data_IF_537200906322
#
_entry.id   IF_537200906322
#
_cell.length_a   1.000
_cell.length_b   1.000
_cell.length_c   1.000
_cell.angle_alpha   90.00
_cell.angle_beta   90.00
_cell.angle_gamma   90.00
#
_symmetry.space_group_name_H-M   'P 1'
#
loop_
_entity.id
_entity.type
_entity.pdbx_description
1 polymer ?
#
# COMPACT_ATOMS: atom_id res chain seq x y z
N UNK A 1 10.88 -47.91 -5.74
CA UNK A 1 12.44 -47.20 -5.10
C UNK A 1 12.52 -45.78 -5.68
N UNK A 2 12.36 -45.77 -7.27
CA UNK A 2 12.05 -44.36 -8.26
C UNK A 2 10.71 -43.48 -8.60
N UNK A 3 9.97 -43.61 -7.94
CA UNK A 3 8.88 -43.05 -7.83
C UNK A 3 8.98 -41.91 -6.39
N UNK A 4 9.51 -42.33 -5.84
CA UNK A 4 9.66 -41.31 -4.32
C UNK A 4 11.36 -40.19 -4.69
N UNK A 5 11.88 -40.53 -5.24
CA UNK A 5 12.96 -39.61 -6.22
C UNK A 5 12.61 -38.46 -7.02
N UNK A 6 11.37 -38.91 -7.55
CA UNK A 6 11.59 -37.88 -8.85
C UNK A 6 9.82 -36.50 -8.06
N UNK A 7 9.31 -37.10 -6.72
CA UNK A 7 8.40 -36.41 -5.98
C UNK A 7 9.20 -35.35 -5.50
N UNK A 8 10.38 -36.09 -5.00
CA UNK A 8 11.40 -35.25 -4.24
C UNK A 8 12.17 -33.67 -5.15
N UNK A 9 12.64 -34.37 -6.05
CA UNK A 9 13.47 -33.43 -7.28
C UNK A 9 12.33 -32.17 -7.70
N UNK A 10 10.37 -32.98 -8.19
CA UNK A 10 9.79 -31.98 -7.98
C UNK A 10 9.31 -30.74 -7.15
N UNK A 11 9.63 -31.49 -6.04
CA UNK A 11 9.29 -30.77 -4.79
C UNK A 11 10.30 -29.78 -4.48
N UNK A 12 11.58 -29.96 -4.55
CA UNK A 12 12.87 -29.09 -4.87
C UNK A 12 12.77 -27.57 -5.87
N UNK A 13 12.44 -28.49 -7.27
CA UNK A 13 12.16 -27.66 -8.37
C UNK A 13 11.12 -26.65 -8.16
N UNK A 14 9.66 -26.56 -7.77
CA UNK A 14 8.57 -25.75 -7.05
C UNK A 14 9.10 -25.04 -6.28
N UNK A 15 9.97 -25.63 -5.03
CA UNK A 15 10.42 -24.31 -4.24
C UNK A 15 11.45 -23.20 -4.20
N UNK A 16 11.97 -23.78 -5.48
CA UNK A 16 13.37 -23.36 -6.19
C UNK A 16 12.49 -22.41 -7.25
N UNK A 17 11.98 -22.51 -7.80
CA UNK A 17 11.08 -21.68 -8.72
C UNK A 17 10.55 -20.63 -7.79
N UNK A 18 9.65 -21.06 -7.25
CA UNK A 18 8.96 -20.02 -5.92
C UNK A 18 9.74 -18.92 -5.20
N UNK A 19 10.99 -19.58 -4.53
CA UNK A 19 12.41 -18.65 -4.23
C UNK A 19 12.75 -17.64 -5.53
N UNK A 20 13.03 -18.40 -6.53
CA UNK A 20 13.56 -17.28 -7.65
C UNK A 20 12.28 -16.31 -8.02
N UNK A 21 11.24 -16.49 -8.05
CA UNK A 21 10.32 -15.47 -8.56
C UNK A 21 10.00 -14.62 -7.39
N UNK A 22 9.89 -15.17 -5.71
CA UNK A 22 10.44 -14.14 -4.29
C UNK A 22 11.13 -13.18 -4.81
N UNK A 23 12.39 -13.83 -5.29
CA UNK A 23 13.57 -12.95 -5.22
C UNK A 23 13.44 -12.10 -6.31
N UNK A 24 12.84 -12.34 -7.53
CA UNK A 24 13.16 -11.73 -9.10
C UNK A 24 11.86 -10.27 -8.17
N UNK A 25 10.89 -10.45 -7.34
CA UNK A 25 10.42 -9.47 -7.43
C UNK A 25 10.92 -8.33 -6.02
N UNK A 26 11.94 -8.62 -5.27
CA UNK A 26 12.76 -8.05 -4.63
C UNK A 26 14.06 -7.53 -4.46
N UNK A 27 14.64 -8.46 -5.50
CA UNK A 27 16.01 -8.52 -6.21
C UNK A 27 15.78 -7.01 -7.10
N UNK A 28 16.82 -6.04 -6.89
CA UNK A 28 16.92 -4.82 -7.54
C UNK A 28 18.13 -5.40 -8.52
N UNK A 29 17.85 -5.15 -9.72
CA UNK A 29 18.75 -5.27 -10.90
C UNK A 29 19.79 -4.06 -11.02
N UNK A 30 21.23 -4.69 -10.86
CA UNK A 30 21.83 -3.47 -11.13
C UNK A 30 21.76 -2.30 -11.77
N UNK A 31 20.72 -2.27 -13.04
CA UNK A 31 20.32 -1.33 -13.80
C UNK A 31 19.34 -0.19 -12.83
N UNK A 32 19.07 -0.68 -11.85
CA UNK A 32 17.87 -0.28 -11.36
C UNK A 32 18.10 0.86 -10.01
N UNK A 33 19.29 0.61 -9.35
CA UNK A 33 20.10 0.98 -8.42
C UNK A 33 21.28 2.35 -8.68
N UNK A 34 21.09 2.23 -10.47
CA UNK A 34 21.60 4.02 -11.18
C UNK A 34 20.75 5.33 -10.30
N UNK A 35 21.55 6.13 -9.31
CA UNK A 35 21.56 6.94 -8.23
C UNK A 35 21.83 8.17 -8.71
N UNK A 36 20.78 8.58 -9.65
CA UNK A 36 21.58 10.24 -10.33
C UNK A 36 22.26 10.77 -9.19
N UNK A 37 23.10 11.15 -9.61
CA UNK A 37 24.27 11.95 -8.83
C UNK A 37 23.65 13.60 -8.15
N UNK A 38 23.03 13.91 -8.72
CA UNK A 38 21.81 15.07 -8.83
C UNK A 38 21.00 15.17 -7.98
N UNK A 39 20.47 14.00 -7.32
CA UNK A 39 19.54 13.78 -6.54
C UNK A 39 20.06 12.76 -5.56
N UNK A 40 21.36 12.75 -4.91
CA UNK A 40 22.37 12.61 -3.90
C UNK A 40 22.43 13.80 -3.75
N UNK A 41 23.26 14.77 -4.12
CA UNK A 41 23.51 15.88 -4.05
C UNK A 41 22.43 16.43 -3.37
N UNK A 42 21.02 17.05 -4.00
CA UNK A 42 20.04 17.41 -2.93
C UNK A 42 20.08 17.18 -1.62
N UNK A 43 20.10 15.51 -1.35
CA UNK A 43 19.82 15.01 0.00
C UNK A 43 21.30 15.45 1.03
N UNK A 44 22.47 16.15 0.70
CA UNK A 44 23.45 16.68 1.39
C UNK A 44 23.10 17.43 3.23
N UNK A 45 21.77 18.16 2.92
CA UNK A 45 21.59 18.73 3.87
C UNK A 45 20.86 18.10 5.08
N UNK A 46 20.26 16.79 4.65
CA UNK A 46 19.86 16.09 5.59
C UNK A 46 20.90 15.00 6.15
N UNK A 47 20.50 14.85 7.74
CA UNK A 47 21.66 14.42 8.52
C UNK A 47 20.86 12.79 9.46
N UNK A 48 22.01 11.71 9.64
CA UNK A 48 21.07 10.60 10.38
C UNK A 48 20.03 9.97 9.56
N UNK A 49 19.30 9.42 10.08
CA UNK A 49 18.42 8.66 10.00
C UNK A 49 17.56 9.33 8.62
N UNK A 50 17.19 10.50 8.74
CA UNK A 50 16.94 10.88 7.31
C UNK A 50 17.20 10.95 6.08
N UNK A 51 18.82 11.14 6.32
CA UNK A 51 19.53 10.99 5.19
C UNK A 51 19.51 9.33 4.32
N UNK A 52 19.63 8.60 5.98
CA UNK A 52 19.38 6.98 5.50
C UNK A 52 18.15 6.66 4.56
N UNK A 53 17.08 7.32 5.09
CA UNK A 53 15.84 7.07 4.75
C UNK A 53 15.45 7.54 3.06
N UNK A 54 16.05 8.54 2.98
CA UNK A 54 15.93 9.49 1.87
C UNK A 54 16.62 9.16 0.66
N UNK A 55 17.99 8.73 0.63
CA UNK A 55 18.79 7.55 0.38
C UNK A 55 18.36 6.77 -0.42
N UNK A 56 17.77 5.51 0.70
CA UNK A 56 17.02 4.40 0.22
C UNK A 56 15.81 4.51 -0.63
N UNK A 57 15.31 5.72 -0.90
CA UNK A 57 14.00 6.26 -1.43
C UNK A 57 14.61 6.61 -3.22
N UNK A 58 15.51 7.40 -3.09
CA UNK A 58 16.06 7.92 -4.19
C UNK A 58 16.60 6.25 -4.73
N UNK A 59 17.66 5.81 -3.88
CA UNK A 59 18.20 4.47 -4.86
C UNK A 59 17.25 3.46 -5.35
N UNK A 60 16.23 3.06 -4.39
CA UNK A 60 14.91 2.34 -4.74
C UNK A 60 13.83 2.65 -5.61
N UNK A 61 13.94 4.30 -6.05
CA UNK A 61 12.75 4.73 -6.63
C UNK A 61 12.33 3.73 -7.57
N UNK A 62 12.61 3.40 -8.53
CA UNK A 62 11.95 2.52 -9.70
C UNK A 62 11.27 0.93 -9.05
N UNK A 63 11.77 0.49 -8.20
CA UNK A 63 11.24 -0.76 -7.43
C UNK A 63 10.16 -0.20 -6.65
N UNK A 64 9.79 0.96 -6.24
CA UNK A 64 8.72 1.60 -5.35
C UNK A 64 7.61 2.31 -6.47
N UNK A 65 8.36 2.96 -7.70
CA UNK A 65 7.01 3.50 -8.26
C UNK A 65 6.59 2.58 -9.02
N UNK A 66 7.21 1.64 -9.77
CA UNK A 66 6.62 0.40 -10.41
C UNK A 66 5.47 0.00 -10.29
N UNK A 67 4.96 -0.29 -8.92
CA UNK A 67 3.62 -1.03 -8.40
C UNK A 67 2.98 0.45 -8.49
N UNK A 68 3.00 1.54 -8.25
CA UNK A 68 2.53 2.52 -8.75
C UNK A 68 1.83 3.32 -9.75
N UNK A 69 3.32 3.07 -11.10
CA UNK A 69 2.82 3.29 -12.43
C UNK A 69 1.63 1.88 -13.11
N UNK A 70 1.81 0.50 -12.32
CA UNK A 70 0.90 -0.06 -12.82
C UNK A 70 -0.64 -0.10 -11.99
N UNK A 71 -1.11 0.28 -11.04
CA UNK A 71 -2.07 0.97 -10.86
C UNK A 71 -2.43 2.34 -11.36
N UNK A 72 -2.06 3.13 -11.59
CA UNK A 72 -2.65 4.35 -12.31
C UNK A 72 -2.44 4.25 -14.25
N UNK A 73 -2.06 2.98 -14.31
CA UNK A 73 -2.02 2.37 -15.60
C UNK A 73 -3.70 1.84 -15.82
N UNK A 74 -4.23 0.99 -14.84
CA UNK A 74 -4.98 0.65 -14.72
C UNK A 74 -6.36 1.03 -14.07
N UNK A 75 -6.53 2.11 -13.10
CA UNK A 75 -7.32 3.17 -13.54
C UNK A 75 -6.97 3.79 -14.80
N UNK A 76 -6.78 4.55 -15.45
CA UNK A 76 -6.33 5.17 -16.52
C UNK A 76 -7.33 4.12 -17.73
N UNK A 77 -6.92 2.38 -17.47
CA UNK A 77 -7.55 2.11 -18.72
C UNK A 77 -8.88 1.95 -18.36
N UNK A 78 -9.64 1.80 -16.48
CA UNK A 78 -11.18 1.32 -16.29
C UNK A 78 -11.76 2.80 -16.65
N UNK A 79 -10.76 3.97 -16.40
CA UNK A 79 -11.86 5.47 -17.06
C UNK A 79 -11.52 4.91 -18.27
N UNK A 80 -10.85 5.06 -19.13
CA UNK A 80 -10.81 4.93 -20.64
C UNK A 80 -12.17 4.20 -21.20
N UNK A 81 -12.08 3.20 -20.38
CA UNK A 81 -13.34 2.15 -20.56
C UNK A 81 -14.65 2.48 -20.09
N UNK A 82 -14.33 3.08 -19.25
CA UNK A 82 -16.14 4.23 -19.00
C UNK A 82 -15.90 5.22 -19.46
N UNK A 83 -15.48 5.85 -20.26
CA UNK A 83 -15.76 7.05 -21.59
C UNK A 83 -16.13 6.56 -22.41
N UNK A 84 -15.83 5.04 -23.04
CA UNK A 84 -16.14 4.75 -24.02
C UNK A 84 -17.67 4.24 -24.37
N UNK A 85 -17.60 3.56 -22.77
CA UNK A 85 -19.44 3.31 -22.21
C UNK A 85 -20.63 4.58 -22.29
N UNK A 86 -19.80 5.60 -22.14
CA UNK A 86 -20.41 7.03 -21.84
C UNK A 86 -20.93 8.05 -23.07
N UNK A 87 -20.12 7.50 -24.42
CA UNK A 87 -20.54 7.28 -25.34
C UNK A 87 -21.35 6.30 -26.49
N UNK A 88 -21.08 5.35 -25.91
CA UNK A 88 -22.24 4.30 -26.76
C UNK A 88 -23.15 4.05 -26.05
N UNK A 89 -23.82 4.19 -24.90
CA UNK A 89 -25.07 3.85 -23.78
C UNK A 89 -24.69 5.30 -23.42
N UNK A 90 -25.15 6.49 -23.02
CA UNK A 90 -25.04 7.87 -22.32
C UNK A 90 -26.34 7.58 -21.50
N UNK A 91 -27.68 6.83 -21.61
CA UNK A 91 -28.86 6.71 -20.86
C UNK A 91 -28.50 5.60 -19.91
N UNK A 92 -27.75 4.88 -20.33
CA UNK A 92 -27.23 3.92 -19.06
C UNK A 92 -25.62 4.03 -17.93
N UNK A 93 -25.07 4.86 -18.84
CA UNK A 93 -24.10 5.43 -18.36
C UNK A 93 -24.20 6.70 -17.49
N UNK A 94 -25.72 7.50 -17.52
CA UNK A 94 -25.62 8.19 -16.50
C UNK A 94 -26.43 7.67 -15.40
N UNK A 95 -27.46 6.74 -15.50
CA UNK A 95 -28.09 6.09 -14.61
C UNK A 95 -26.50 5.40 -13.71
N UNK A 96 -25.58 4.46 -14.24
CA UNK A 96 -24.79 4.06 -13.11
C UNK A 96 -23.83 5.31 -12.88
N UNK A 97 -23.25 6.50 -13.18
CA UNK A 97 -23.17 7.66 -12.57
C UNK A 97 -23.74 8.05 -11.52
N UNK A 98 -25.18 7.78 -11.50
CA UNK A 98 -26.13 8.48 -10.46
C UNK A 98 -25.74 7.94 -9.60
N UNK A 99 -25.70 6.43 -9.65
CA UNK A 99 -25.54 5.33 -8.49
C UNK A 99 -23.96 5.56 -8.21
N UNK A 100 -22.46 5.66 -8.30
CA UNK A 100 -21.66 5.12 -8.24
C UNK A 100 -21.53 5.64 -6.76
N UNK A 101 -21.66 6.73 -6.37
CA UNK A 101 -21.33 7.41 -4.73
C UNK A 101 -22.47 6.49 -3.59
N UNK A 102 -23.19 5.63 -4.05
CA UNK A 102 -23.55 4.50 -3.44
C UNK A 102 -22.98 2.83 -2.83
N UNK A 103 -22.48 3.37 -3.88
CA UNK A 103 -21.46 2.27 -3.95
C UNK A 103 -20.12 2.60 -3.37
N UNK A 104 -19.80 3.34 -2.34
CA UNK A 104 -18.55 3.91 -1.51
C UNK A 104 -18.04 2.93 -0.26
N UNK A 105 -19.09 2.38 -0.24
CA UNK A 105 -18.21 0.63 1.00
C UNK A 105 -17.66 0.09 0.26
N UNK A 106 -17.64 -0.55 -0.94
CA UNK A 106 -17.32 -0.58 -1.94
C UNK A 106 -15.81 -0.67 -2.56
N UNK A 107 -15.93 0.77 -2.65
CA UNK A 107 -14.02 1.04 -2.77
C UNK A 107 -13.31 0.90 -1.53
N UNK A 108 -14.06 0.65 -0.48
CA UNK A 108 -12.80 0.25 0.82
C UNK A 108 -12.05 -1.08 0.14
N UNK A 109 -13.11 -1.94 -0.41
CA UNK A 109 -11.96 -3.31 -0.92
C UNK A 109 -11.60 -2.80 -2.30
N UNK A 110 -11.59 -1.88 -2.93
CA UNK A 110 -10.79 -1.67 -4.27
C UNK A 110 -9.46 -1.02 -3.78
N UNK A 111 -9.38 -0.23 -2.65
CA UNK A 111 -8.69 0.62 -1.63
C UNK A 111 -7.17 -0.79 -1.15
N UNK A 112 -8.26 -1.33 -0.54
CA UNK A 112 -7.20 -2.31 0.12
C UNK A 112 -6.14 -2.87 -1.18
N UNK A 113 -6.74 -3.47 -2.05
CA UNK A 113 -6.23 -4.16 -2.71
C UNK A 113 -4.98 -3.11 -4.15
N UNK A 114 -5.48 -1.50 -4.21
CA UNK A 114 -5.22 -0.82 -4.54
C UNK A 114 -3.87 0.23 -3.73
N UNK A 115 -3.78 -0.23 -2.14
CA UNK A 115 -2.30 0.27 -1.53
C UNK A 115 -0.98 -0.60 -2.06
N UNK A 116 0.02 0.28 -2.08
CA UNK A 116 1.60 -0.14 -2.22
C UNK A 116 2.31 -0.11 -1.05
N UNK A 117 1.77 -0.07 0.03
CA UNK A 117 2.32 -0.03 1.47
C UNK A 117 2.58 -1.42 1.84
N UNK A 118 2.79 -2.92 1.46
CA UNK A 118 2.85 -3.68 1.43
C UNK A 118 4.01 -3.97 0.95
N UNK A 119 4.37 -3.93 -0.19
CA UNK A 119 5.10 -4.16 -1.38
C UNK A 119 6.38 -2.97 -1.22
N UNK A 120 6.26 -1.78 -0.54
CA UNK A 120 7.34 -0.89 0.09
C UNK A 120 7.79 -1.21 1.21
N UNK A 121 6.92 -1.78 2.42
CA UNK A 121 7.59 -2.87 3.36
C UNK A 121 8.61 -3.91 2.76
N UNK A 122 8.31 -4.93 2.20
CA UNK A 122 8.85 -5.94 1.66
C UNK A 122 10.14 -5.12 0.65
N UNK A 123 10.28 -4.14 -0.16
CA UNK A 123 11.59 -3.79 -0.17
C UNK A 123 12.39 -3.04 1.03
N UNK A 124 11.78 -2.31 1.57
CA UNK A 124 12.36 -1.94 2.56
C UNK A 124 13.16 -2.82 3.44
N UNK A 125 12.29 -3.78 4.06
CA UNK A 125 12.98 -5.10 5.01
C UNK A 125 13.84 -5.43 4.18
N UNK A 126 14.30 -5.78 2.94
CA UNK A 126 15.31 -7.03 2.33
C UNK A 126 16.45 -5.84 1.71
N UNK A 127 15.71 -4.66 1.48
CA UNK A 127 17.12 -4.00 0.60
C UNK A 127 17.84 -2.79 2.29
N UNK A 128 17.75 -2.59 2.88
CA UNK A 128 17.86 -1.82 3.84
C UNK A 128 17.51 -2.46 6.06
N UNK A 129 16.47 -2.89 6.08
CA UNK A 129 16.18 -3.07 7.40
C UNK A 129 16.98 -4.61 7.53
N UNK A 130 17.25 -5.23 6.93
CA UNK A 130 17.81 -6.39 7.20
C UNK A 130 18.78 -6.34 8.05
N UNK A 131 19.88 -6.12 7.22
CA UNK A 131 21.38 -5.43 7.96
C UNK A 131 21.11 -4.69 9.13
N UNK A 132 20.42 -3.63 9.26
CA UNK A 132 20.48 -2.42 9.96
C UNK A 132 20.01 -3.17 11.18
N UNK A 133 18.65 -4.09 11.34
CA UNK A 133 18.41 -4.36 12.88
C UNK A 133 19.27 -5.86 13.30
N UNK A 134 20.16 -5.98 12.85
CA UNK A 134 21.19 -6.32 13.92
C UNK A 134 21.98 -5.49 15.03
N UNK A 135 21.60 -4.06 14.75
CA UNK A 135 22.43 -3.24 15.34
C UNK A 135 21.16 -2.29 16.79
N UNK A 136 21.50 -2.50 17.84
CA UNK A 136 20.66 -2.01 19.30
C UNK A 136 21.15 -0.55 18.63
N UNK A 137 21.33 0.45 18.72
CA UNK A 137 21.11 1.76 17.78
C UNK A 137 20.20 1.93 17.23
N UNK A 138 20.28 1.11 16.31
CA UNK A 138 18.95 0.98 14.93
C UNK A 138 17.45 0.78 15.40
N UNK A 139 16.98 -0.01 17.03
CA UNK A 139 16.36 -0.50 17.47
C UNK A 139 15.26 0.40 18.43
N UNK A 140 16.31 1.57 18.80
CA UNK A 140 15.92 2.72 20.11
C UNK A 140 14.05 3.04 19.26
N UNK A 141 13.65 3.31 20.50
CA UNK A 141 12.56 4.11 20.00
C UNK A 141 11.86 4.94 19.36
N UNK A 142 12.92 6.11 19.67
CA UNK A 142 13.19 7.44 19.12
C UNK A 142 13.03 7.23 17.78
N UNK A 143 14.66 6.44 17.27
CA UNK A 143 14.84 5.85 15.79
C UNK A 143 13.63 5.28 15.00
N UNK A 144 12.89 4.58 15.49
CA UNK A 144 11.78 3.56 15.19
C UNK A 144 10.85 4.43 14.51
N UNK A 145 10.62 5.23 15.94
CA UNK A 145 9.30 6.14 15.12
C UNK A 145 9.92 7.19 14.65
N UNK A 146 10.75 7.91 14.01
CA UNK A 146 11.21 8.80 13.45
C UNK A 146 11.35 8.43 11.98
N UNK A 147 11.98 7.05 11.82
CA UNK A 147 11.75 6.12 10.72
C UNK A 147 10.36 6.05 10.03
N UNK A 148 9.95 5.41 10.86
CA UNK A 148 7.87 5.10 11.01
C UNK A 148 7.69 6.10 10.22
N UNK A 149 7.88 7.53 11.22
CA UNK A 149 7.20 8.78 10.52
C UNK A 149 7.50 9.14 9.28
N UNK A 150 8.95 8.98 9.04
CA UNK A 150 9.19 9.99 7.39
C UNK A 150 8.61 8.76 6.26
N UNK A 151 8.51 7.33 6.91
CA UNK A 151 8.44 6.02 5.97
C UNK A 151 6.84 6.36 5.46
N UNK A 152 5.88 6.36 6.54
CA UNK A 152 4.65 6.81 6.37
C UNK A 152 4.00 7.94 5.51
N UNK A 153 5.08 9.08 5.61
CA UNK A 153 4.96 10.38 4.40
C UNK A 153 5.30 9.92 3.37
N UNK A 154 6.34 9.30 3.01
CA UNK A 154 6.59 9.03 1.85
C UNK A 154 5.70 7.33 0.85
N UNK A 155 5.49 6.41 1.34
CA UNK A 155 4.79 5.92 1.08
C UNK A 155 3.55 6.12 0.87
N UNK A 156 2.89 6.85 2.17
CA UNK A 156 1.67 7.47 1.73
C UNK A 156 1.46 8.47 0.87
N UNK A 157 2.21 8.92 0.66
CA UNK A 157 1.91 9.97 -0.57
C UNK A 157 1.53 9.07 -1.96
N UNK A 158 2.39 8.30 -2.29
CA UNK A 158 1.96 6.93 -2.90
C UNK A 158 0.56 6.59 -2.95
N UNK A 159 0.54 6.02 -2.04
CA UNK A 159 -0.91 5.63 -2.07
C UNK A 159 -2.06 7.03 -2.44
N UNK A 160 -1.91 7.91 -1.29
CA UNK A 160 -2.56 9.19 -1.49
C UNK A 160 -2.74 9.52 -3.02
N UNK A 161 -1.93 9.61 -4.18
CA UNK A 161 -1.91 9.82 -5.46
C UNK A 161 -2.71 8.96 -6.26
N UNK A 162 -2.35 7.18 -5.30
CA UNK A 162 -3.43 6.21 -6.16
C UNK A 162 -4.72 6.76 -5.84
N UNK A 163 -5.22 7.55 -4.90
CA UNK A 163 -6.48 7.64 -4.28
C UNK A 163 -7.15 8.79 -4.98
N UNK A 164 -6.05 9.99 -5.30
CA UNK A 164 -6.57 10.81 -5.54
C UNK A 164 -7.19 10.79 -7.39
N UNK A 165 -6.11 9.50 -7.68
CA UNK A 165 -6.31 9.40 -9.23
C UNK A 165 -7.36 8.46 -9.40
N UNK A 166 -7.81 7.91 -8.80
CA UNK A 166 -8.72 7.36 -8.66
C UNK A 166 -10.05 8.07 -8.68
N UNK A 167 -10.02 9.05 -7.33
CA UNK A 167 -11.47 9.90 -7.52
C UNK A 167 -11.71 10.69 -8.46
N UNK A 168 -10.53 11.48 -8.81
CA UNK A 168 -10.23 12.16 -10.35
C UNK A 168 -11.40 11.41 -11.34
N UNK A 169 -10.91 10.26 -11.46
CA UNK A 169 -11.33 9.40 -12.40
C UNK A 169 -12.92 8.61 -12.96
N UNK A 170 -12.95 8.98 -11.22
CA UNK A 170 -14.69 8.86 -11.11
C UNK A 170 -15.21 9.59 -11.52
N UNK A 171 -14.95 11.41 -10.79
CA UNK A 171 -15.43 12.24 -11.12
C UNK A 171 -15.40 13.00 -12.88
N UNK A 172 -14.56 12.52 -13.05
CA UNK A 172 -14.58 12.54 -14.69
C UNK A 172 -15.56 11.27 -15.52
N UNK A 173 -15.51 10.51 -14.64
CA UNK A 173 -16.92 9.50 -15.46
C UNK A 173 -18.19 10.19 -15.13
N UNK A 174 -18.56 10.63 -14.28
CA UNK A 174 -19.59 11.50 -13.80
C UNK A 174 -19.84 12.42 -14.90
N UNK A 175 -18.68 13.62 -15.06
CA UNK A 175 -18.80 14.53 -15.52
C UNK A 175 -19.29 14.18 -17.21
N UNK A 176 -18.81 13.00 -17.60
CA UNK A 176 -18.65 12.96 -18.98
C UNK A 176 -20.24 12.10 -19.72
N UNK A 177 -20.57 11.29 -18.28
CA UNK A 177 -21.63 10.72 -18.53
C UNK A 177 -22.73 11.76 -18.20
N UNK A 178 -22.82 13.21 -17.96
CA UNK A 178 -24.01 13.85 -17.68
C UNK A 178 -24.36 14.12 -16.12
N UNK A 179 -23.44 13.53 -15.94
CA UNK A 179 -24.34 13.50 -13.96
C UNK A 179 -23.38 13.96 -13.29
N UNK A 180 -24.39 14.92 -12.04
CA UNK A 180 -24.18 16.14 -10.96
C UNK A 180 -22.84 15.41 -10.64
N UNK A 181 -21.21 15.92 -10.65
CA UNK A 181 -20.08 15.26 -10.47
C UNK A 181 -19.36 16.39 -8.72
N UNK A 182 -19.97 17.86 -9.26
CA UNK A 182 -19.73 19.03 -8.10
C UNK A 182 -20.86 19.00 -7.16
N UNK A 183 -20.79 17.82 -6.32
CA UNK A 183 -21.58 17.46 -5.44
C UNK A 183 -21.19 17.45 -4.15
N UNK A 184 -21.64 17.29 -2.88
CA UNK A 184 -21.13 17.40 -1.40
C UNK A 184 -20.87 16.05 -0.98
N UNK A 185 -21.85 14.99 -2.37
CA UNK A 185 -21.44 13.34 -1.95
C UNK A 185 -20.13 12.91 -2.61
N UNK A 186 -19.93 13.95 -3.85
CA UNK A 186 -18.67 13.46 -4.82
C UNK A 186 -17.70 13.86 -3.82
N UNK A 187 -17.75 14.98 -3.08
CA UNK A 187 -16.57 15.74 -1.45
C UNK A 187 -16.14 14.65 -0.67
N UNK A 188 -17.94 13.73 0.00
CA UNK A 188 -17.39 12.97 0.58
C UNK A 188 -16.98 12.07 0.42
N UNK A 189 -16.98 10.99 -1.35
CA UNK A 189 -16.47 10.30 -1.90
C UNK A 189 -15.10 10.40 -1.50
N UNK A 190 -14.02 11.59 -2.34
CA UNK A 190 -13.37 11.57 -2.23
C UNK A 190 -12.57 11.75 -1.08
N UNK A 191 -13.22 12.89 0.05
CA UNK A 191 -12.71 12.34 1.39
C UNK A 191 -11.94 11.09 1.92
N UNK A 192 -13.13 10.00 1.48
CA UNK A 192 -13.08 8.37 2.13
C UNK A 192 -12.14 8.03 1.12
N UNK A 193 -11.83 8.11 -0.02
CA UNK A 193 -10.86 7.48 -0.93
C UNK A 193 -9.50 7.85 -0.23
N UNK A 194 -9.44 8.97 0.30
CA UNK A 194 -8.30 9.97 0.45
C UNK A 194 -7.92 9.15 2.36
N UNK A 195 -9.00 9.07 2.90
CA UNK A 195 -8.86 8.59 4.35
C UNK A 195 -8.41 6.89 4.19
N UNK A 196 -8.98 7.03 3.01
CA UNK A 196 -8.68 5.08 2.71
C UNK A 196 -7.25 4.64 2.90
N UNK A 197 -6.80 5.49 1.91
CA UNK A 197 -5.17 5.79 1.23
C UNK A 197 -4.64 5.11 3.11
N UNK A 198 -4.51 6.66 3.50
CA UNK A 198 -3.85 7.30 4.53
C UNK A 198 -3.89 5.65 5.79
N UNK A 199 -5.07 5.25 6.19
CA UNK A 199 -5.26 4.11 6.84
C UNK A 199 -4.66 2.91 5.94
N UNK A 200 -4.96 2.25 5.12
CA UNK A 200 -3.96 0.72 4.46
C UNK A 200 -2.27 1.75 4.53
N UNK A 201 -1.95 2.31 4.14
CA UNK A 201 -0.52 2.66 4.30
C UNK A 201 -0.07 2.79 5.75
N UNK A 202 -0.71 3.37 6.85
CA UNK A 202 -0.77 2.88 8.34
C UNK A 202 -0.54 1.52 8.87
N UNK A 203 -1.67 0.95 8.28
CA UNK A 203 -1.89 -0.32 8.50
C UNK A 203 -1.21 -1.08 8.20
N UNK A 204 -0.39 -1.50 7.35
CA UNK A 204 1.15 -1.99 6.41
C UNK A 204 2.24 -1.65 7.27
N UNK A 205 2.53 -0.57 7.23
CA UNK A 205 3.62 -0.12 7.82
C UNK A 205 3.51 -0.65 9.75
N UNK A 206 1.85 -0.36 10.49
CA UNK A 206 2.04 -0.58 11.69
C UNK A 206 2.55 -2.10 11.52
N UNK A 207 1.72 -3.08 10.71
CA UNK A 207 2.20 -4.65 10.54
C UNK A 207 3.45 -4.80 10.64
N UNK A 208 4.05 -3.85 9.50
CA UNK A 208 5.47 -4.02 9.59
C UNK A 208 6.70 -4.16 10.60
N UNK A 209 6.08 -3.05 11.22
CA UNK A 209 6.88 -2.70 12.54
C UNK A 209 6.31 -3.73 14.10
N UNK A 210 5.29 -3.85 13.99
CA UNK A 210 5.23 -4.52 15.47
C UNK A 210 4.89 -6.04 15.10
N UNK A 211 5.05 -6.54 14.19
CA UNK A 211 4.60 -7.94 14.01
C UNK A 211 6.32 -8.61 12.90
N UNK A 212 7.03 -7.72 12.48
CA UNK A 212 7.85 -7.68 11.32
C UNK A 212 7.87 -9.69 10.67
N UNK A 213 7.11 -9.29 9.63
CA UNK A 213 6.50 -10.84 9.02
C UNK A 213 7.60 -11.01 8.20
N UNK A 214 8.65 -10.68 7.80
CA UNK A 214 9.77 -11.21 6.64
C UNK A 214 10.88 -11.74 7.28
N UNK A 215 11.25 -12.61 6.74
CA UNK A 215 12.38 -13.35 6.98
C UNK A 215 13.60 -13.64 6.19
N UNK A 216 15.49 -13.95 6.74
CA UNK A 216 15.95 -13.94 5.74
C UNK A 216 15.96 -14.88 4.52
N UNK A 217 14.77 -16.35 4.34
CA UNK A 217 14.49 -17.11 4.33
C UNK A 217 13.19 -16.29 3.02
N UNK A 218 12.74 -15.62 2.91
CA UNK A 218 11.59 -14.75 2.21
C UNK A 218 10.33 -15.16 2.47
N UNK A 219 10.41 -15.72 3.22
CA UNK A 219 9.17 -16.35 4.15
C UNK A 219 8.03 -15.22 4.98
N UNK A 220 6.56 -15.34 4.76
CA UNK A 220 6.51 -14.64 5.68
C UNK A 220 6.15 -15.96 6.84
N UNK A 221 6.89 -15.70 8.20
CA UNK A 221 6.97 -17.04 9.08
C UNK A 221 5.77 -16.59 10.17
N UNK A 222 5.43 -14.64 10.56
CA UNK A 222 4.62 -14.48 11.85
C UNK A 222 2.91 -14.61 11.85
N UNK A 223 2.24 -15.84 12.45
CA UNK A 223 1.07 -16.05 12.49
C UNK A 223 0.26 -14.50 12.21
N UNK A 224 0.27 -13.56 13.61
CA UNK A 224 -0.19 -12.58 13.55
C UNK A 224 -0.37 -11.65 12.63
N UNK A 225 0.67 -11.87 11.61
CA UNK A 225 0.28 -11.04 10.97
C UNK A 225 -0.56 -11.13 9.79
N UNK A 226 -0.91 -12.12 9.51
CA UNK A 226 -1.57 -13.36 8.40
C UNK A 226 -2.49 -13.06 8.74
N UNK A 227 -2.92 -13.28 10.44
CA UNK A 227 -4.41 -13.09 10.87
C UNK A 227 -4.91 -11.41 10.72
N UNK A 228 -4.00 -10.72 11.38
CA UNK A 228 -4.52 -9.31 11.17
C UNK A 228 -5.08 -8.64 9.81
N UNK A 229 -3.69 -9.13 9.00
CA UNK A 229 -4.22 -8.94 7.43
C UNK A 229 -5.38 -9.44 7.02
N UNK A 230 -5.62 -10.87 7.30
CA UNK A 230 -6.65 -11.69 6.93
C UNK A 230 -8.21 -10.64 7.29
N UNK A 231 -8.19 -10.04 8.52
CA UNK A 231 -9.06 -9.37 9.68
C UNK A 231 -9.70 -8.95 8.96
N UNK A 232 -8.51 -7.20 8.45
CA UNK A 232 -9.22 -6.28 7.68
C UNK A 232 -9.29 -6.69 6.65
N UNK A 233 -9.00 -7.77 5.45
CA UNK A 233 -9.36 -8.22 4.36
C UNK A 233 -11.01 -8.78 4.42
N UNK A 234 -11.27 -9.09 5.21
CA UNK A 234 -13.06 -9.77 5.27
C UNK A 234 -13.60 -8.58 5.75
N UNK A 235 -12.56 -7.33 6.92
CA UNK A 235 -13.71 -6.59 7.04
C UNK A 235 -14.03 -5.45 5.74
N UNK A 236 -13.00 -5.38 5.07
CA UNK A 236 -13.01 -4.79 3.64
C UNK A 236 -13.79 -5.23 2.92
N UNK A 237 -13.98 -6.73 2.52
CA UNK A 237 -15.39 -7.77 1.90
C UNK A 237 -16.48 -7.22 2.63
N UNK A 238 -16.53 -7.59 3.90
CA UNK A 238 -18.14 -6.98 4.42
C UNK A 238 -18.70 -5.98 4.07
N UNK A 239 -17.63 -4.40 3.85
CA UNK A 239 -17.99 -3.53 3.48
C UNK A 239 -18.87 -3.57 1.97
N UNK A 240 -18.56 -4.54 1.20
CA UNK A 240 -19.20 -4.14 -0.21
C UNK A 240 -20.27 -4.84 0.26
N UNK A 241 -21.24 -5.08 0.94
CA UNK A 241 -22.69 -5.78 0.92
C UNK A 241 -23.08 -4.05 2.22
N UNK A 242 -22.56 -3.54 2.80
CA UNK A 242 -23.04 -2.25 3.13
C UNK A 242 -23.77 -1.18 2.10
N UNK A 243 -24.51 -0.43 2.09
CA UNK A 243 -25.56 0.14 1.78
C UNK A 243 -26.02 1.51 2.79
N UNK A 244 -24.92 2.29 2.57
CA UNK A 244 -25.31 3.25 3.47
C UNK A 244 -24.73 4.94 2.38
N UNK A 245 -25.24 6.03 2.95
CA UNK A 245 -25.14 6.92 2.26
C UNK A 245 -24.03 7.70 2.67
N UNK A 246 -22.96 8.30 1.98
CA UNK A 246 -21.85 8.55 1.16
C UNK A 246 -21.27 9.67 3.04
N UNK A 247 -22.34 10.59 3.41
CA UNK A 247 -21.79 11.14 4.61
C UNK A 247 -21.32 10.48 5.97
N UNK A 248 -22.47 9.64 6.24
CA UNK A 248 -22.24 8.82 7.70
C UNK A 248 -21.38 7.76 7.74
N UNK A 249 -21.23 7.35 6.49
CA UNK A 249 -19.73 6.30 6.22
C UNK A 249 -18.31 7.09 5.84
N UNK A 250 -18.27 8.68 5.31
CA UNK A 250 -17.81 9.27 5.60
C UNK A 250 -16.82 9.39 6.62
N UNK A 251 -17.81 9.71 7.96
CA UNK A 251 -17.73 9.97 9.38
C UNK A 251 -17.06 8.31 10.49
N UNK A 252 -17.78 7.32 9.69
CA UNK A 252 -17.01 6.30 10.31
C UNK A 252 -15.88 6.39 9.99
N UNK A 253 -15.41 6.16 8.75
CA UNK A 253 -14.22 5.94 8.17
C UNK A 253 -13.24 7.27 8.73
N UNK A 254 -13.68 8.19 8.49
CA UNK A 254 -12.87 8.98 9.56
C UNK A 254 -12.21 8.96 10.40
N UNK A 255 -13.22 8.80 12.05
CA UNK A 255 -13.78 8.27 12.77
C UNK A 255 -12.35 7.29 13.22
N UNK A 256 -12.65 5.81 12.63
CA UNK A 256 -11.90 4.60 12.67
C UNK A 256 -10.45 4.66 12.16
N UNK A 257 -10.29 5.69 11.19
CA UNK A 257 -8.93 6.01 10.76
C UNK A 257 -7.88 6.90 11.98
N UNK A 258 -8.80 7.54 12.37
CA UNK A 258 -8.14 8.53 13.48
C UNK A 258 -7.59 7.93 14.81
N UNK A 259 -8.65 6.88 15.18
CA UNK A 259 -8.73 5.99 16.13
C UNK A 259 -7.65 4.85 15.87
N UNK A 260 -7.42 4.66 14.95
CA UNK A 260 -6.40 3.29 14.15
C UNK A 260 -4.99 4.15 14.21
N UNK A 261 -5.09 5.69 13.75
CA UNK A 261 -4.01 6.05 13.80
C UNK A 261 -2.76 6.32 14.91
N UNK A 262 -3.92 6.56 16.14
CA UNK A 262 -3.65 6.85 17.23
C UNK A 262 -3.04 5.49 17.98
N UNK A 263 -4.11 4.29 17.95
CA UNK A 263 -3.62 2.95 18.58
C UNK A 263 -2.16 2.71 17.53
N UNK A 264 -1.95 2.70 16.47
CA UNK A 264 -0.60 2.15 15.54
C UNK A 264 0.64 3.28 16.19
N UNK A 265 0.41 4.14 16.21
CA UNK A 265 1.61 5.16 16.74
C UNK A 265 2.24 5.01 18.22
N UNK A 266 1.14 4.22 19.16
CA UNK A 266 1.46 4.19 20.46
C UNK A 266 2.32 2.65 20.51
N UNK A 267 1.45 1.89 19.57
CA UNK A 267 1.97 0.60 19.90
C UNK A 267 3.18 0.21 19.17
N UNK A 268 3.55 1.29 18.19
CA UNK A 268 4.62 1.02 17.41
C UNK A 268 6.04 1.58 18.54
N UNK A 269 5.43 3.19 19.29
CA UNK A 269 6.56 3.74 20.28
C UNK A 269 7.04 2.58 20.89
N UNK A 270 6.14 1.30 21.32
CA UNK A 270 5.77 0.59 22.67
C UNK A 270 6.60 -0.87 22.42
N UNK A 271 5.94 -1.20 21.62
CA UNK A 271 6.63 -2.70 21.19
C UNK A 271 7.57 -3.02 19.70
N UNK A 272 7.66 -2.29 19.19
CA UNK A 272 8.09 -2.26 17.76
C UNK A 272 9.96 -2.33 18.17
N UNK A 273 10.05 -1.43 19.27
CA UNK A 273 11.32 -1.76 19.96
C UNK A 273 11.98 -2.86 20.15
N UNK A 274 11.06 -3.75 20.62
CA UNK A 274 11.00 -5.35 21.20
C UNK A 274 11.16 -6.37 20.16
N UNK A 275 10.04 -6.25 19.28
CA UNK A 275 9.79 -7.04 17.97
C UNK A 275 10.50 -7.20 16.85
N UNK A 276 10.84 -5.36 16.77
CA UNK A 276 10.99 -5.39 15.19
C UNK A 276 12.66 -5.62 15.28
N UNK A 277 12.96 -7.05 15.18
CA UNK A 277 14.35 -7.81 14.63
C UNK A 277 14.39 -8.82 13.99
N UNK A 278 15.42 -9.14 12.99
CA UNK A 278 15.88 -9.95 12.09
C UNK A 278 15.27 -11.33 13.05
N UNK A 279 14.91 -12.49 12.47
CA UNK A 279 13.75 -13.77 12.66
C UNK A 279 14.88 -14.55 11.99
#
# INVERSE_FOLDING_TARGET
SSTSRGLGDVYKRQVQESKSSAFSDVAVKEQDLKTDQKEVGRLVHLQGYAYLNALFFARHRRQLVKPVKIRLLLILAVFLGGLAFAFLDPAKAQQAAGQIVSFLPFFVFIMYFMSVADKACRAMFYNCDMSLLHYGFYRQPKVILKNFRFRLLRVGLYDFLIGLALSAAVAGFCAAAGAPWVTLDMAMFTATILLLSIFFTVHHLFLYYVFQPFTTELNVKNPFYRILNMAVYILCFICMEIRTGSMGFTLIVLGFTAAYIAVALILVYRFAPKTFRVK
#
